data_IF_631561349207
#
_entry.id   IF_631561349207
#
_cell.length_a   1.000
_cell.length_b   1.000
_cell.length_c   1.000
_cell.angle_alpha   90.00
_cell.angle_beta   90.00
_cell.angle_gamma   90.00
#
_symmetry.space_group_name_H-M   'P 1'
#
loop_
_entity.id
_entity.type
_entity.pdbx_description
1 polymer ?
#
# COMPACT_ATOMS: atom_id res chain seq x y z
N UNK A 1 -25.44 -4.55 -0.34
CA UNK A 1 -24.78 -6.15 -0.34
C UNK A 1 -23.80 -5.34 -0.01
N UNK A 2 -23.16 -5.57 1.70
CA UNK A 2 -22.24 -5.45 2.48
C UNK A 2 -20.62 -6.14 1.78
N UNK A 3 -20.12 -5.31 1.21
CA UNK A 3 -18.53 -6.34 0.68
C UNK A 3 -17.79 -7.00 2.10
N UNK A 4 -17.69 -8.02 2.24
CA UNK A 4 -17.00 -8.83 2.94
C UNK A 4 -15.92 -8.05 3.56
N UNK A 5 -15.32 -7.76 2.42
CA UNK A 5 -14.22 -6.45 2.88
C UNK A 5 -14.36 -4.83 2.57
N UNK A 6 -14.51 -4.07 3.54
CA UNK A 6 -14.74 -2.97 2.95
C UNK A 6 -13.25 -2.02 2.18
N UNK A 7 -12.29 -2.48 2.79
CA UNK A 7 -10.98 -1.61 1.97
C UNK A 7 -10.54 -2.72 1.31
N UNK A 8 -10.51 -3.55 -0.04
CA UNK A 8 -9.50 -4.79 -0.22
C UNK A 8 -8.02 -4.48 -1.01
N UNK A 9 -7.76 -2.77 -1.01
CA UNK A 9 -6.75 -2.33 -1.68
C UNK A 9 -6.01 -2.29 0.17
N UNK A 10 -6.46 -1.41 0.83
CA UNK A 10 -6.01 -1.71 2.04
C UNK A 10 -5.69 -2.91 2.82
N UNK A 11 -6.40 -3.52 2.72
CA UNK A 11 -6.37 -5.21 3.48
C UNK A 11 -4.82 -5.89 2.61
N UNK A 12 -4.91 -5.71 1.37
CA UNK A 12 -3.79 -6.44 0.31
C UNK A 12 -2.72 -5.45 0.85
N UNK A 13 -2.62 -4.53 1.19
CA UNK A 13 -1.48 -3.48 1.32
C UNK A 13 -0.71 -4.16 2.68
N UNK A 14 -1.41 -4.24 3.67
CA UNK A 14 -1.19 -4.16 4.90
C UNK A 14 -1.02 -5.60 5.12
N UNK A 15 -1.44 -7.04 4.55
CA UNK A 15 -0.93 -8.14 4.27
C UNK A 15 0.53 -8.38 3.60
N UNK A 16 0.79 -7.73 2.85
CA UNK A 16 2.05 -7.50 1.87
C UNK A 16 2.79 -6.94 2.49
N UNK A 17 2.79 -5.69 3.30
CA UNK A 17 3.71 -5.26 4.24
C UNK A 17 3.84 -5.72 5.79
N UNK A 18 2.86 -6.60 6.33
CA UNK A 18 3.00 -7.85 6.96
C UNK A 18 4.28 -8.83 7.05
N UNK A 19 3.74 -9.64 5.93
CA UNK A 19 4.96 -10.27 4.96
C UNK A 19 6.16 -9.48 5.03
N UNK A 20 6.42 -8.65 4.28
CA UNK A 20 7.35 -7.84 4.31
C UNK A 20 8.27 -7.57 5.41
N UNK A 21 7.72 -7.43 6.19
CA UNK A 21 8.44 -7.06 7.70
C UNK A 21 8.79 -8.51 8.33
N UNK A 22 7.81 -9.13 8.49
CA UNK A 22 7.93 -10.44 9.43
C UNK A 22 8.45 -11.70 8.95
N UNK A 23 8.86 -11.49 7.28
CA UNK A 23 8.79 -12.94 6.60
C UNK A 23 7.81 -13.65 5.92
N UNK A 24 8.24 -14.64 5.00
CA UNK A 24 7.48 -15.12 4.50
C UNK A 24 7.33 -16.70 4.74
N UNK A 25 6.53 -17.22 5.88
CA UNK A 25 6.33 -18.11 6.61
C UNK A 25 4.68 -18.73 6.61
N UNK A 26 4.06 -19.76 6.57
CA UNK A 26 2.58 -20.08 6.67
C UNK A 26 2.33 -19.70 7.77
N UNK A 27 2.98 -19.53 8.81
CA UNK A 27 1.94 -18.85 10.17
C UNK A 27 2.22 -16.90 10.03
N UNK A 28 3.04 -16.95 9.67
CA UNK A 28 2.94 -15.04 8.93
C UNK A 28 2.05 -15.06 8.35
N UNK A 29 1.54 -15.64 7.44
CA UNK A 29 0.71 -15.47 6.25
C UNK A 29 -0.62 -15.92 6.76
N UNK A 30 -1.44 -16.36 7.52
CA UNK A 30 -2.38 -16.63 8.29
C UNK A 30 -2.73 -15.44 9.41
N UNK A 31 -1.54 -14.44 9.75
CA UNK A 31 -1.67 -13.79 11.18
C UNK A 31 -1.87 -12.62 10.10
N UNK A 32 -1.34 -12.56 8.88
CA UNK A 32 -1.34 -10.95 7.73
C UNK A 32 -2.37 -11.05 7.46
N UNK A 33 -3.30 -11.82 6.86
CA UNK A 33 -4.87 -11.93 6.64
C UNK A 33 -5.87 -11.89 7.41
N UNK A 34 -5.36 -12.33 8.73
CA UNK A 34 -6.50 -11.65 10.03
C UNK A 34 -5.79 -10.25 10.58
N UNK A 35 -4.81 -9.90 10.54
CA UNK A 35 -4.39 -8.36 11.43
C UNK A 35 -5.43 -7.40 9.91
N UNK A 36 -5.07 -7.92 8.72
CA UNK A 36 -5.74 -7.00 7.50
C UNK A 36 -7.07 -7.08 7.61
N UNK A 37 -7.95 -8.14 7.88
CA UNK A 37 -9.69 -7.98 7.75
C UNK A 37 -9.89 -7.42 9.45
N UNK A 38 -8.96 -7.18 10.50
CA UNK A 38 -9.32 -6.42 11.32
C UNK A 38 -8.92 -4.78 11.44
N UNK A 39 -8.11 -5.03 10.42
CA UNK A 39 -7.56 -3.18 10.55
C UNK A 39 -8.23 -2.80 9.53
N UNK A 40 -8.72 -3.47 8.36
CA UNK A 40 -10.07 -2.77 7.42
C UNK A 40 -11.07 -2.75 8.14
N UNK A 41 -11.58 -3.62 8.68
CA UNK A 41 -13.38 -3.51 9.76
C UNK A 41 -12.91 -2.36 10.69
N UNK A 42 -11.60 -2.26 11.85
CA UNK A 42 -11.53 -1.18 12.49
C UNK A 42 -11.76 0.14 11.72
N UNK A 43 -10.84 0.23 10.61
CA UNK A 43 -11.17 1.96 9.60
C UNK A 43 -12.55 1.56 8.91
N UNK A 44 -13.83 0.73 9.02
CA UNK A 44 -14.55 0.92 8.27
C UNK A 44 -15.15 1.78 9.28
N UNK A 45 -14.98 1.28 10.79
CA UNK A 45 -16.37 1.64 11.79
C UNK A 45 -15.52 3.26 12.18
N UNK A 46 -14.48 3.53 11.73
CA UNK A 46 -14.25 5.00 11.89
C UNK A 46 -14.68 5.60 10.70
N UNK A 47 -15.61 5.03 9.95
CA UNK A 47 -16.32 6.08 9.04
C UNK A 47 -15.36 6.58 8.06
N UNK A 48 -14.37 6.07 7.67
CA UNK A 48 -13.26 6.65 6.66
C UNK A 48 -13.78 6.53 5.20
N UNK A 49 -13.78 7.30 4.26
CA UNK A 49 -13.98 7.08 3.30
C UNK A 49 -13.27 6.29 2.35
N UNK A 50 -14.04 5.08 1.40
CA UNK A 50 -12.76 4.55 0.62
C UNK A 50 -12.04 5.42 -0.91
N UNK A 51 -11.18 5.60 -0.80
CA UNK A 51 -10.76 6.49 -1.59
C UNK A 51 -11.07 5.80 -3.16
N UNK A 52 -11.96 6.16 -4.17
CA UNK A 52 -12.10 5.54 -5.44
C UNK A 52 -11.17 6.28 -6.23
N UNK A 53 -9.96 5.00 -6.72
CA UNK A 53 -8.98 4.98 -7.92
C UNK A 53 -9.73 5.01 -9.10
N UNK A 54 -9.80 6.06 -9.79
CA UNK A 54 -10.55 6.52 -11.03
C UNK A 54 -9.36 6.14 -12.36
N UNK A 55 -8.15 6.06 -11.83
CA UNK A 55 -6.73 5.74 -12.74
C UNK A 55 -6.31 5.21 -12.53
N UNK A 56 -6.18 3.74 -12.39
CA UNK A 56 -4.92 2.56 -11.93
C UNK A 56 -3.62 3.18 -12.48
N UNK A 57 -3.75 3.37 -13.84
CA UNK A 57 -2.34 3.30 -14.38
C UNK A 57 -1.76 4.90 -14.49
N UNK A 58 -2.26 5.67 -14.00
CA UNK A 58 -1.73 6.57 -13.29
C UNK A 58 -0.80 6.75 -12.42
N UNK A 59 -0.99 5.52 -11.09
CA UNK A 59 -0.58 5.04 -9.92
C UNK A 59 1.07 4.49 -10.66
N UNK A 60 1.48 3.69 -11.29
CA UNK A 60 2.87 3.55 -11.61
C UNK A 60 3.72 4.50 -12.53
N UNK A 61 2.50 5.06 -13.53
CA UNK A 61 2.86 6.59 -14.31
C UNK A 61 3.97 7.18 -13.13
N UNK A 62 2.95 7.99 -12.28
CA UNK A 62 3.70 9.13 -11.14
C UNK A 62 4.69 8.71 -10.50
N UNK A 63 4.58 7.22 -10.54
CA UNK A 63 6.20 6.25 -9.66
C UNK A 63 7.00 6.68 -9.99
N UNK A 64 6.97 5.90 -11.67
CA UNK A 64 8.34 6.04 -12.39
C UNK A 64 8.61 7.84 -12.83
N UNK A 65 8.01 8.80 -12.39
CA UNK A 65 8.27 10.33 -13.11
C UNK A 65 9.18 11.03 -11.81
N UNK A 66 8.07 10.37 -10.57
CA UNK A 66 8.93 10.71 -9.28
C UNK A 66 10.61 10.32 -9.06
N UNK A 67 10.32 9.15 -9.34
CA UNK A 67 12.13 8.10 -9.14
C UNK A 67 12.81 8.65 -10.15
N UNK A 68 12.02 9.00 -11.55
CA UNK A 68 13.44 9.62 -12.19
C UNK A 68 13.59 11.36 -11.45
N UNK A 69 12.67 12.09 -11.39
CA UNK A 69 12.74 13.61 -10.88
C UNK A 69 13.76 13.12 -9.76
N UNK A 70 13.78 12.23 -8.49
CA UNK A 70 14.46 12.05 -7.34
C UNK A 70 15.95 11.58 -7.88
N UNK A 71 16.34 11.17 -8.90
CA UNK A 71 17.53 10.63 -9.77
C UNK A 71 18.45 11.68 -9.96
N UNK A 72 17.60 12.28 -10.93
CA UNK A 72 17.96 13.51 -12.01
C UNK A 72 18.67 14.57 -10.95
N UNK A 73 17.31 14.60 -9.86
CA UNK A 73 17.69 15.53 -8.65
C UNK A 73 19.40 15.33 -7.88
N UNK A 74 18.96 14.07 -7.59
CA UNK A 74 20.47 13.84 -6.57
C UNK A 74 21.57 14.08 -7.48
N UNK A 75 21.61 13.56 -8.61
CA UNK A 75 22.91 14.15 -9.46
C UNK A 75 23.55 15.12 -9.76
N UNK A 76 22.10 16.24 -9.89
CA UNK A 76 22.46 17.37 -10.08
C UNK A 76 23.01 17.88 -8.75
N UNK A 77 22.74 17.83 -7.57
CA UNK A 77 23.25 17.82 -6.18
C UNK A 77 24.70 17.10 -6.01
N UNK A 78 24.93 15.94 -6.67
CA UNK A 78 25.88 15.44 -6.59
C UNK A 78 27.50 15.96 -7.27
N UNK A 79 26.84 16.59 -8.75
CA UNK A 79 27.73 17.17 -9.46
C UNK A 79 28.66 18.75 -8.79
N UNK A 80 27.24 19.42 -7.82
CA UNK A 80 27.77 20.92 -7.76
C UNK A 80 28.57 21.05 -6.23
N UNK A 81 28.13 19.57 -5.12
CA UNK A 81 29.37 19.01 -4.21
C UNK A 81 30.29 18.53 -4.94
#
# INVERSE_FOLDING_TARGET
MRALLPYPLLALGLAVMWLLLSGFSRGQAVLAVLAAIAATHAFSALGEVSPRIRRWLAIPELFGIVLWDILVSNIAVARII
#
